data_IF_890029942327
#
_entry.id   IF_890029942327
#
_cell.length_a   1.000
_cell.length_b   1.000
_cell.length_c   1.000
_cell.angle_alpha   90.00
_cell.angle_beta   90.00
_cell.angle_gamma   90.00
#
_symmetry.space_group_name_H-M   'P 1'
#
loop_
_entity.id
_entity.type
_entity.pdbx_description
1 polymer ?
#
# COMPACT_ATOMS: atom_id res chain seq x y z
N UNK A 1 -32.35 43.82 9.98
CA UNK A 1 -32.76 42.72 8.97
C UNK A 1 -31.40 42.39 8.14
N UNK A 2 -30.92 43.11 7.31
CA UNK A 2 -29.65 42.92 6.90
C UNK A 2 -28.45 42.41 7.43
N UNK A 3 -28.17 42.63 8.83
CA UNK A 3 -27.49 42.16 9.26
C UNK A 3 -27.31 40.41 10.08
N UNK A 4 -28.30 40.10 9.78
CA UNK A 4 -28.81 38.63 9.96
C UNK A 4 -28.39 37.96 8.54
N UNK A 5 -28.93 38.30 7.16
CA UNK A 5 -28.77 37.82 6.51
C UNK A 5 -27.33 37.59 6.04
N UNK A 6 -26.27 38.69 6.34
CA UNK A 6 -24.97 38.57 5.97
C UNK A 6 -24.58 37.28 7.15
N UNK A 7 -24.78 37.08 8.34
CA UNK A 7 -24.65 35.70 9.12
C UNK A 7 -24.95 34.98 8.98
N UNK A 8 -25.81 34.26 7.96
CA UNK A 8 -26.91 32.88 7.31
C UNK A 8 -26.02 32.46 6.47
N UNK A 9 -25.09 33.52 5.49
CA UNK A 9 -24.76 33.34 4.49
C UNK A 9 -23.13 32.94 4.56
N UNK A 10 -22.42 33.31 5.88
CA UNK A 10 -21.32 32.37 6.31
C UNK A 10 -21.56 31.06 6.88
N UNK A 11 -22.15 30.85 7.06
CA UNK A 11 -22.53 29.03 8.02
C UNK A 11 -22.77 28.30 6.82
N UNK A 12 -22.55 28.36 5.34
CA UNK A 12 -22.62 27.60 4.19
C UNK A 12 -21.03 26.97 4.04
N UNK A 13 -20.50 27.00 4.20
CA UNK A 13 -18.75 26.88 4.05
C UNK A 13 -18.68 25.58 4.15
N UNK A 14 -19.26 24.33 3.48
CA UNK A 14 -18.77 22.94 3.72
C UNK A 14 -17.26 22.91 3.90
N UNK A 15 -16.86 22.50 4.57
CA UNK A 15 -15.33 22.31 4.69
C UNK A 15 -15.15 21.53 3.02
N UNK A 16 -14.51 22.72 2.00
CA UNK A 16 -13.54 21.73 0.91
C UNK A 16 -12.71 21.16 1.22
N UNK A 17 -12.10 19.79 1.12
CA UNK A 17 -11.16 19.05 1.67
C UNK A 17 -10.11 19.14 0.05
N UNK A 18 -9.42 19.94 0.54
CA UNK A 18 -7.97 20.35 -0.27
C UNK A 18 -6.60 19.59 0.09
N UNK A 19 -6.23 18.71 -0.71
CA UNK A 19 -5.03 17.86 -0.36
C UNK A 19 -3.46 18.34 -1.15
N UNK A 20 -2.58 18.40 -0.55
CA UNK A 20 -1.45 19.01 -1.30
C UNK A 20 -1.19 17.79 -2.46
N UNK A 21 -0.56 18.76 -3.44
CA UNK A 21 -0.12 18.00 -4.61
C UNK A 21 0.79 16.91 -4.28
N UNK A 22 1.74 16.70 -3.18
CA UNK A 22 2.73 16.00 -2.67
C UNK A 22 1.97 14.77 -2.50
N UNK A 23 0.53 14.69 -1.57
CA UNK A 23 -0.11 13.69 -1.25
C UNK A 23 -0.89 12.87 -2.23
N UNK A 24 -1.47 13.40 -3.42
CA UNK A 24 -2.07 13.47 -4.87
C UNK A 24 -1.00 12.36 -5.84
N UNK A 25 0.69 13.19 -5.51
CA UNK A 25 0.96 12.66 -6.81
C UNK A 25 2.66 12.35 -6.50
N UNK A 26 3.06 11.15 -7.50
CA UNK A 26 4.91 11.25 -7.16
C UNK A 26 5.61 12.25 -8.10
N UNK A 27 7.14 12.20 -8.25
CA UNK A 27 7.80 12.83 -9.18
C UNK A 27 8.14 11.49 -9.92
N UNK A 28 8.04 11.97 -11.55
CA UNK A 28 8.18 10.66 -12.28
C UNK A 28 9.85 10.53 -12.27
N UNK A 29 10.17 9.44 -12.31
CA UNK A 29 11.80 8.82 -12.64
C UNK A 29 12.26 9.05 -10.92
N UNK A 30 11.56 9.18 -9.90
CA UNK A 30 12.04 9.76 -8.73
C UNK A 30 11.68 8.08 -7.57
N UNK A 31 12.39 7.27 -7.72
CA UNK A 31 11.50 5.90 -7.32
C UNK A 31 13.24 5.41 -6.18
N UNK A 32 12.67 4.77 -5.34
CA UNK A 32 13.42 3.32 -4.95
C UNK A 32 14.05 2.26 -5.60
N UNK A 33 15.35 1.79 -5.48
CA UNK A 33 15.54 0.62 -6.41
C UNK A 33 15.88 -0.42 -4.89
N UNK A 34 15.42 -1.70 -5.79
CA UNK A 34 15.74 -2.57 -5.03
C UNK A 34 17.00 -3.52 -5.23
N UNK A 35 17.67 -3.74 -4.55
CA UNK A 35 19.32 -4.03 -4.51
C UNK A 35 18.91 -5.55 -3.56
N UNK A 36 19.53 -6.59 -4.24
CA UNK A 36 20.22 -8.13 -4.09
C UNK A 36 21.60 -8.63 -4.22
N UNK A 37 21.75 -9.20 -3.18
CA UNK A 37 23.28 -9.91 -2.71
C UNK A 37 23.15 -11.07 -2.48
N UNK A 38 24.45 -11.99 -2.64
CA UNK A 38 24.83 -12.98 -1.99
C UNK A 38 25.59 -12.45 -0.94
N UNK A 39 26.05 -13.19 -0.19
CA UNK A 39 27.11 -13.18 0.52
C UNK A 39 27.24 -14.44 1.85
N UNK A 40 28.07 -14.83 3.09
CA UNK A 40 27.95 -15.36 4.21
C UNK A 40 27.75 -14.69 5.31
N UNK A 41 26.98 -15.04 6.22
CA UNK A 41 27.26 -14.61 7.64
C UNK A 41 28.15 -15.73 8.25
N UNK A 42 29.18 -15.08 9.16
CA UNK A 42 29.81 -16.00 10.44
C UNK A 42 29.93 -15.26 11.67
N UNK A 43 30.58 -16.21 12.05
CA UNK A 43 30.66 -15.89 13.81
C UNK A 43 29.57 -16.74 14.63
N UNK A 44 28.31 -17.52 13.67
CA UNK A 44 27.49 -18.18 14.45
C UNK A 44 27.65 -19.40 15.04
N UNK A 45 26.64 -19.59 16.61
CA UNK A 45 27.28 -20.45 17.52
C UNK A 45 26.20 -21.89 17.23
N UNK A 46 26.96 -22.57 16.51
CA UNK A 46 26.59 -24.22 15.71
C UNK A 46 24.98 -23.70 15.07
N UNK A 47 24.66 -22.56 15.00
CA UNK A 47 23.38 -22.46 14.44
C UNK A 47 23.54 -22.24 12.78
N UNK A 48 24.64 -22.11 11.94
CA UNK A 48 24.83 -22.03 11.06
C UNK A 48 24.46 -23.33 10.19
N UNK A 49 24.93 -23.15 8.90
CA UNK A 49 24.55 -24.10 7.42
C UNK A 49 25.28 -25.29 8.35
N UNK A 50 24.57 -26.75 7.71
CA UNK A 50 25.22 -28.13 7.76
C UNK A 50 25.60 -28.15 6.20
N UNK A 51 27.25 -28.04 6.44
CA UNK A 51 28.17 -27.94 5.66
C UNK A 51 27.88 -29.44 4.25
N UNK A 52 27.70 -30.16 5.04
CA UNK A 52 27.31 -31.43 3.90
C UNK A 52 25.98 -31.43 3.37
N UNK A 53 25.02 -30.71 4.14
CA UNK A 53 23.69 -30.93 3.66
C UNK A 53 23.25 -29.53 2.85
N UNK A 54 24.64 -28.28 2.54
CA UNK A 54 24.52 -26.95 1.66
C UNK A 54 25.95 -26.94 1.12
N UNK A 55 26.28 -27.81 0.09
CA UNK A 55 27.45 -27.71 -0.75
C UNK A 55 27.94 -26.13 -1.19
N UNK A 56 26.83 -25.40 -1.24
CA UNK A 56 27.45 -24.11 -1.64
C UNK A 56 28.02 -22.73 -0.98
N UNK A 57 27.30 -23.36 0.61
CA UNK A 57 28.15 -22.21 1.33
C UNK A 57 29.43 -23.08 1.79
N UNK A 58 30.06 -24.22 1.74
CA UNK A 58 31.34 -24.52 1.75
C UNK A 58 32.26 -24.00 0.71
N UNK A 59 31.65 -24.04 -0.89
CA UNK A 59 32.09 -23.39 -2.26
C UNK A 59 32.61 -22.02 -1.77
N UNK A 60 31.64 -21.55 -1.39
CA UNK A 60 31.35 -19.73 -1.35
C UNK A 60 32.61 -19.82 0.05
N UNK A 61 32.89 -20.35 1.07
CA UNK A 61 33.93 -20.22 1.93
C UNK A 61 35.31 -20.22 1.25
N UNK A 62 35.52 -21.28 0.57
CA UNK A 62 36.49 -21.89 -0.12
C UNK A 62 36.99 -20.91 -1.18
N UNK A 63 35.88 -20.01 -1.86
CA UNK A 63 36.59 -19.00 -2.80
C UNK A 63 36.94 -18.41 -2.06
N UNK A 64 35.90 -17.56 -1.02
CA UNK A 64 36.74 -16.50 -0.03
C UNK A 64 37.84 -16.72 0.45
N UNK A 65 38.32 -17.58 0.64
CA UNK A 65 39.51 -18.27 1.50
C UNK A 65 40.71 -17.76 0.47
N UNK A 66 40.25 -18.82 -0.66
CA UNK A 66 41.52 -18.19 -1.70
C UNK A 66 41.66 -16.96 -2.65
N UNK A 67 40.91 -15.94 -2.11
CA UNK A 67 40.97 -14.71 -2.16
C UNK A 67 41.78 -13.99 -1.48
N UNK A 68 41.97 -14.35 -0.28
CA UNK A 68 42.99 -14.33 0.69
C UNK A 68 44.04 -14.96 0.66
N UNK A 69 44.46 -15.73 -0.80
CA UNK A 69 45.82 -16.40 -0.53
C UNK A 69 45.75 -18.12 0.14
N UNK A 70 44.47 -18.23 0.80
CA UNK A 70 44.89 -19.59 1.68
C UNK A 70 44.18 -20.70 0.42
N UNK A 71 44.66 -21.84 0.29
CA UNK A 71 44.54 -22.57 -0.24
C UNK A 71 43.86 -24.07 0.05
N UNK A 72 42.68 -24.33 -0.18
CA UNK A 72 42.31 -25.44 0.96
C UNK A 72 42.38 -27.00 0.33
N UNK A 73 42.91 -28.01 1.04
CA UNK A 73 43.62 -28.63 0.17
C UNK A 73 42.04 -29.82 -0.20
N UNK A 74 42.05 -30.14 -1.80
CA UNK A 74 40.77 -30.76 -2.04
C UNK A 74 40.30 -31.53 -2.05
N UNK A 75 40.56 -32.58 -0.99
CA UNK A 75 39.87 -33.54 0.04
C UNK A 75 39.59 -33.26 1.38
N UNK A 76 39.65 -32.17 1.61
CA UNK A 76 39.23 -31.55 3.36
C UNK A 76 37.76 -30.76 2.83
N UNK A 77 36.85 -31.60 3.68
CA UNK A 77 35.60 -31.81 4.10
C UNK A 77 34.82 -30.62 4.94
N UNK A 78 35.31 -29.54 5.35
CA UNK A 78 35.09 -29.20 6.67
C UNK A 78 33.74 -29.09 7.00
N UNK A 79 33.46 -29.54 8.45
CA UNK A 79 31.88 -29.80 8.77
C UNK A 79 31.58 -28.32 10.17
N UNK A 80 31.56 -27.39 9.20
CA UNK A 80 31.07 -26.42 10.12
C UNK A 80 29.77 -26.03 10.14
N UNK A 81 29.50 -25.38 11.33
CA UNK A 81 28.21 -25.53 11.70
C UNK A 81 28.24 -23.50 12.46
N UNK A 82 29.45 -22.62 11.98
CA UNK A 82 29.35 -21.12 12.54
C UNK A 82 29.12 -20.29 11.35
N UNK A 83 28.53 -20.71 10.07
CA UNK A 83 28.91 -20.07 9.00
C UNK A 83 27.56 -20.57 8.11
N UNK A 84 26.92 -19.47 7.82
CA UNK A 84 25.46 -19.85 6.70
C UNK A 84 25.61 -18.82 5.44
N UNK A 85 24.91 -19.12 4.28
CA UNK A 85 25.08 -18.26 3.10
C UNK A 85 23.57 -18.00 3.18
N UNK A 86 23.52 -16.21 2.92
CA UNK A 86 22.58 -15.95 3.02
C UNK A 86 22.06 -15.10 1.32
N UNK A 87 20.53 -14.68 1.07
CA UNK A 87 20.71 -13.68 0.34
C UNK A 87 20.42 -12.64 1.09
N UNK A 88 20.57 -11.36 0.50
CA UNK A 88 20.88 -9.71 0.66
C UNK A 88 20.10 -9.11 0.04
N UNK A 89 19.06 -8.14 0.71
CA UNK A 89 17.94 -7.57 0.38
C UNK A 89 18.41 -6.11 0.59
N UNK A 90 18.11 -5.12 -0.21
CA UNK A 90 18.46 -3.31 0.36
C UNK A 90 17.73 -2.90 -0.25
N UNK A 91 16.64 -1.39 -0.01
CA UNK A 91 16.09 -0.58 -0.61
C UNK A 91 17.05 0.33 -0.86
N UNK A 92 17.60 0.64 -1.74
CA UNK A 92 18.30 2.22 -2.58
C UNK A 92 17.55 3.51 -2.24
N UNK A 93 17.09 4.30 -1.52
CA UNK A 93 16.73 5.48 -1.77
C UNK A 93 17.30 6.14 -2.67
N UNK A 94 15.86 7.09 -3.48
CA UNK A 94 16.17 7.82 -4.45
C UNK A 94 17.21 9.26 -4.20
N UNK A 95 17.86 9.58 -4.96
CA UNK A 95 19.12 10.32 -4.95
C UNK A 95 20.12 10.21 -3.92
N UNK A 96 20.16 9.07 -3.60
CA UNK A 96 21.19 8.22 -2.53
C UNK A 96 22.30 8.54 -3.01
N UNK A 97 23.74 8.77 -2.45
CA UNK A 97 25.27 9.77 -2.69
C UNK A 97 25.85 8.55 -2.61
N UNK A 98 26.75 8.21 -3.12
CA UNK A 98 28.34 7.52 -2.40
C UNK A 98 28.37 7.67 -1.19
N UNK A 99 29.27 6.64 -0.26
CA UNK A 99 29.59 7.03 1.17
C UNK A 99 28.09 7.00 2.09
N UNK A 100 26.99 7.00 1.90
CA UNK A 100 25.44 6.92 2.38
C UNK A 100 25.11 5.74 2.60
N UNK A 101 24.78 5.73 3.98
CA UNK A 101 24.87 4.16 4.38
C UNK A 101 22.47 3.72 4.50
N UNK A 102 23.11 2.77 4.23
CA UNK A 102 21.74 2.26 4.06
C UNK A 102 21.22 0.50 4.71
N UNK A 103 19.96 0.10 5.25
CA UNK A 103 20.03 -1.12 5.65
C UNK A 103 19.44 -2.19 5.23
N UNK A 104 19.84 -3.13 5.81
CA UNK A 104 20.18 -4.71 4.83
C UNK A 104 19.47 -5.00 5.47
N UNK A 105 18.57 -6.46 5.03
CA UNK A 105 17.85 -7.57 5.39
C UNK A 105 18.53 -8.77 4.99
N UNK A 106 19.17 -9.69 5.92
CA UNK A 106 19.73 -10.63 5.56
C UNK A 106 18.39 -11.97 6.06
N UNK A 107 19.22 -12.92 4.75
CA UNK A 107 17.79 -14.16 5.31
C UNK A 107 18.96 -15.42 4.65
N UNK A 108 18.45 -16.73 5.52
CA UNK A 108 19.36 -17.93 5.17
C UNK A 108 18.99 -18.15 3.94
N UNK A 109 19.64 -18.87 3.29
CA UNK A 109 19.45 -19.65 1.80
C UNK A 109 19.68 -21.18 2.35
N UNK A 110 20.28 -21.60 3.06
CA UNK A 110 20.57 -22.81 3.33
C UNK A 110 19.70 -23.31 4.81
N UNK A 111 20.47 -24.23 5.48
CA UNK A 111 19.43 -24.61 6.64
C UNK A 111 19.89 -24.34 8.45
N UNK A 112 20.82 -22.87 8.20
CA UNK A 112 20.62 -22.42 9.51
C UNK A 112 19.66 -22.03 10.09
N UNK A 113 19.60 -22.32 11.55
CA UNK A 113 18.62 -22.77 12.23
C UNK A 113 18.44 -21.00 12.73
N UNK A 114 19.20 -19.94 13.10
CA UNK A 114 19.43 -18.87 13.35
C UNK A 114 20.62 -18.16 13.25
N UNK A 115 20.64 -16.87 12.71
CA UNK A 115 22.07 -16.04 12.35
C UNK A 115 21.80 -15.46 13.08
N UNK A 116 21.41 -15.18 14.85
CA UNK A 116 21.75 -14.52 15.70
C UNK A 116 23.42 -14.57 16.37
N UNK A 117 23.78 -13.56 16.40
CA UNK A 117 25.48 -13.02 17.00
C UNK A 117 26.43 -13.36 15.33
N UNK A 118 25.75 -13.76 14.44
CA UNK A 118 26.32 -13.92 13.16
C UNK A 118 26.96 -12.17 12.53
N UNK A 119 28.10 -11.87 11.67
CA UNK A 119 28.51 -10.93 11.22
C UNK A 119 28.58 -11.32 9.81
N UNK A 120 27.69 -10.47 9.33
CA UNK A 120 27.70 -10.69 7.27
C UNK A 120 28.95 -9.80 7.07
N UNK A 121 29.70 -10.77 5.84
CA UNK A 121 31.27 -10.38 5.64
C UNK A 121 30.77 -9.62 4.20
N UNK A 122 31.68 -9.09 3.70
CA UNK A 122 31.71 -7.98 2.81
C UNK A 122 30.59 -8.78 1.18
N UNK A 123 29.35 -8.02 1.02
CA UNK A 123 28.84 -8.45 0.02
C UNK A 123 28.38 -7.83 -0.95
N UNK A 124 28.82 -7.56 -2.03
CA UNK A 124 27.94 -6.63 -3.24
C UNK A 124 26.39 -6.97 -3.57
N UNK A 125 26.04 -6.04 -3.11
CA UNK A 125 24.46 -5.14 -3.75
C UNK A 125 24.25 -4.84 -5.32
N UNK A 126 23.35 -5.51 -5.89
CA UNK A 126 23.34 -5.19 -7.44
C UNK A 126 21.56 -4.65 -7.47
N UNK A 127 21.68 -4.38 -8.28
CA UNK A 127 20.03 -4.02 -9.08
C UNK A 127 19.97 -4.78 -9.53
N UNK A 128 18.87 -4.48 -10.50
CA UNK A 128 18.33 -5.03 -11.71
C UNK A 128 18.99 -5.30 -12.83
N UNK A 129 19.49 -4.24 -12.90
CA UNK A 129 20.68 -4.40 -14.27
C UNK A 129 21.94 -4.92 -14.30
N UNK A 130 22.45 -5.10 -12.94
CA UNK A 130 23.57 -6.52 -12.90
C UNK A 130 24.10 -5.61 -12.24
N UNK A 131 24.57 -4.22 -12.25
CA UNK A 131 25.45 -3.41 -11.10
C UNK A 131 25.30 -3.17 -10.03
N UNK A 132 26.70 -3.39 -9.23
CA UNK A 132 27.06 -2.93 -8.11
C UNK A 132 26.50 -1.67 -7.47
N UNK A 133 25.83 -1.00 -6.33
CA UNK A 133 25.50 -0.29 -6.61
C UNK A 133 25.46 0.37 -4.74
N UNK A 134 25.64 -1.01 -3.80
CA UNK A 134 26.27 -0.67 -2.47
C UNK A 134 27.16 -1.88 -1.75
N UNK A 135 27.68 -1.56 -1.08
CA UNK A 135 28.45 -2.95 -0.45
C UNK A 135 28.00 -3.09 0.95
N UNK A 136 27.55 -4.56 1.35
CA UNK A 136 26.79 -4.88 2.82
C UNK A 136 27.78 -5.59 3.49
N UNK A 137 28.10 -5.25 5.05
CA UNK A 137 28.60 -5.65 5.78
C UNK A 137 28.28 -5.34 7.07
N UNK A 138 28.68 -6.60 8.55
CA UNK A 138 28.01 -5.78 9.64
C UNK A 138 27.36 -7.04 10.56
N UNK A 139 27.25 -6.56 11.87
CA UNK A 139 26.37 -7.84 12.57
C UNK A 139 24.83 -7.56 12.21
N UNK A 140 24.64 -8.91 12.19
CA UNK A 140 23.42 -8.95 12.08
C UNK A 140 22.57 -9.17 13.32
N UNK A 141 21.37 -8.36 13.26
CA UNK A 141 20.84 -8.38 14.50
C UNK A 141 19.39 -9.03 14.19
N UNK A 142 18.87 -9.80 14.64
CA UNK A 142 17.96 -11.25 14.87
C UNK A 142 16.89 -10.59 15.78
N UNK A 143 15.73 -10.51 15.39
CA UNK A 143 14.28 -9.75 16.01
C UNK A 143 13.91 -11.50 16.49
N UNK A 144 13.53 -11.65 18.10
CA UNK A 144 12.71 -13.10 18.43
C UNK A 144 13.79 -13.84 19.72
N UNK A 145 12.91 -14.40 19.97
CA UNK A 145 13.57 -15.54 20.78
C UNK A 145 13.32 -17.08 20.45
N UNK A 146 14.44 -17.50 20.19
CA UNK A 146 14.46 -19.17 20.63
C UNK A 146 14.81 -19.69 21.93
N UNK A 147 13.95 -20.62 22.68
CA UNK A 147 14.52 -21.22 23.59
C UNK A 147 14.05 -22.73 23.84
N UNK A 148 15.16 -23.24 23.48
CA UNK A 148 14.98 -25.01 23.75
C UNK A 148 15.29 -25.18 25.07
N UNK A 149 14.44 -26.36 25.33
CA UNK A 149 14.34 -26.87 26.44
C UNK A 149 14.83 -28.47 26.58
N UNK A 150 16.06 -28.71 27.63
CA UNK A 150 16.60 -30.34 28.03
C UNK A 150 15.67 -31.20 27.12
N UNK A 151 14.50 -31.21 27.38
CA UNK A 151 13.22 -31.94 27.26
C UNK A 151 12.46 -32.30 25.59
N UNK A 152 13.77 -30.87 24.70
CA UNK A 152 13.13 -31.55 23.52
C UNK A 152 12.02 -30.31 23.19
N UNK A 153 11.23 -29.72 24.24
CA UNK A 153 10.18 -28.62 23.80
C UNK A 153 10.62 -27.50 23.56
N UNK A 154 10.71 -27.37 22.29
CA UNK A 154 11.38 -25.99 21.64
C UNK A 154 10.08 -24.80 21.00
N UNK A 155 10.49 -23.88 21.91
CA UNK A 155 9.80 -22.29 21.94
C UNK A 155 10.10 -21.38 20.92
N UNK A 156 9.80 -21.60 19.44
CA UNK A 156 10.49 -20.62 18.62
C UNK A 156 8.62 -19.04 18.53
N UNK A 157 9.86 -17.86 18.72
CA UNK A 157 9.27 -16.94 18.76
C UNK A 157 9.77 -16.10 17.75
N UNK A 158 8.96 -16.05 16.49
CA UNK A 158 9.42 -15.63 15.06
C UNK A 158 10.92 -15.94 14.11
N UNK A 159 11.41 -15.70 13.21
CA UNK A 159 11.78 -15.98 12.77
C UNK A 159 13.21 -15.58 12.52
N UNK A 160 14.37 -16.71 13.14
CA UNK A 160 15.63 -16.25 13.84
C UNK A 160 16.56 -16.75 12.70
N UNK A 161 15.78 -17.17 11.57
CA UNK A 161 16.79 -17.34 10.12
C UNK A 161 16.89 -15.96 9.22
N UNK A 162 16.32 -15.04 9.48
CA UNK A 162 16.48 -13.77 9.33
C UNK A 162 17.10 -12.86 10.06
N UNK A 163 17.68 -11.16 9.31
CA UNK A 163 17.85 -10.55 10.50
C UNK A 163 17.95 -9.34 9.79
N UNK A 164 18.07 -8.23 10.42
CA UNK A 164 18.80 -6.52 9.71
C UNK A 164 20.02 -6.18 10.42
N UNK A 165 20.58 -5.36 9.04
CA UNK A 165 21.82 -4.90 9.74
C UNK A 165 21.23 -2.96 9.59
N UNK A 166 21.32 -2.30 10.46
CA UNK A 166 21.08 -0.87 10.51
C UNK A 166 22.32 -0.65 9.73
N UNK A 167 22.20 0.15 8.88
CA UNK A 167 23.16 0.69 8.44
C UNK A 167 24.12 0.27 7.69
N UNK A 168 23.72 -1.42 7.25
CA UNK A 168 24.64 -2.15 7.20
C UNK A 168 25.03 -2.28 5.40
N UNK A 169 25.00 -0.89 4.48
CA UNK A 169 25.50 -1.18 3.62
C UNK A 169 25.70 0.61 3.08
N UNK A 170 27.21 0.31 2.72
CA UNK A 170 27.59 1.74 1.88
C UNK A 170 27.20 1.80 0.83
N UNK A 171 26.65 3.03 0.11
CA UNK A 171 26.39 3.25 -1.18
C UNK A 171 27.61 3.41 -2.21
N UNK A 172 27.86 2.58 -3.14
CA UNK A 172 29.18 3.04 -3.78
C UNK A 172 28.55 3.68 -4.93
N UNK A 173 27.25 3.65 -5.58
CA UNK A 173 27.24 4.27 -7.30
C UNK A 173 25.64 5.19 -6.36
N UNK A 174 25.87 5.39 -7.22
CA UNK A 174 23.92 6.82 -7.38
C UNK A 174 23.10 6.06 -8.90
N UNK A 175 22.13 5.93 -8.52
CA UNK A 175 20.88 5.31 -9.67
C UNK A 175 21.14 6.84 -10.63
N UNK A 176 21.34 6.73 -12.18
CA UNK A 176 20.91 7.93 -12.41
C UNK A 176 18.98 8.14 -12.89
N UNK A 177 19.10 9.75 -12.24
CA UNK A 177 17.51 10.04 -12.46
C UNK A 177 17.07 10.72 -13.72
N UNK A 178 16.01 10.54 -13.77
CA UNK A 178 15.11 11.36 -14.84
C UNK A 178 15.17 13.06 -14.53
N UNK A 179 15.10 13.15 -13.04
CA UNK A 179 14.98 14.29 -12.67
C UNK A 179 16.22 15.19 -13.22
N UNK A 180 17.01 14.70 -12.89
CA UNK A 180 18.36 15.75 -13.48
C UNK A 180 18.51 15.97 -14.95
N UNK A 181 17.50 15.41 -15.73
CA UNK A 181 17.15 15.57 -17.48
C UNK A 181 16.80 16.67 -17.70
N UNK A 182 17.29 17.30 -18.85
CA UNK A 182 16.52 18.96 -19.52
C UNK A 182 15.28 18.44 -20.01
N UNK A 183 14.44 18.45 -19.38
CA UNK A 183 13.17 18.21 -19.84
C UNK A 183 11.95 18.49 -18.53
N UNK A 184 10.80 18.21 -19.46
CA UNK A 184 9.64 18.74 -18.32
C UNK A 184 9.16 17.38 -17.53
N UNK A 185 9.01 17.70 -16.27
CA UNK A 185 8.85 16.70 -15.41
C UNK A 185 7.26 15.96 -15.72
N UNK A 186 7.46 14.93 -14.97
CA UNK A 186 6.27 14.14 -15.17
C UNK A 186 5.65 14.19 -13.13
N UNK A 187 4.13 13.99 -13.03
CA UNK A 187 3.71 14.10 -11.88
C UNK A 187 2.42 12.89 -12.08
N UNK A 188 3.14 11.89 -11.03
CA UNK A 188 2.31 10.54 -11.34
C UNK A 188 1.28 10.61 -10.34
N UNK A 189 0.34 10.31 -10.49
CA UNK A 189 -1.29 10.21 -9.45
C UNK A 189 -0.38 9.09 -8.89
N UNK A 190 -1.23 9.23 -7.48
CA UNK A 190 -0.89 8.04 -6.70
C UNK A 190 -2.19 6.96 -6.70
N UNK A 191 -3.38 7.76 -7.51
CA UNK A 191 -4.55 7.13 -8.12
C UNK A 191 -5.24 7.76 -8.86
N UNK A 192 -5.56 7.37 -10.46
CA UNK A 192 -5.54 7.59 -11.36
C UNK A 192 -7.44 8.12 -11.46
N UNK A 193 -7.41 9.54 -11.97
CA UNK A 193 -8.52 10.47 -12.17
C UNK A 193 -8.62 11.07 -12.98
N UNK A 194 -9.23 11.38 -14.00
CA UNK A 194 -9.06 12.54 -15.02
C UNK A 194 -9.50 13.92 -14.43
N UNK A 195 -10.24 13.77 -14.05
CA UNK A 195 -10.83 15.22 -12.71
C UNK A 195 -9.61 15.49 -12.03
N UNK A 196 -9.15 14.94 -10.94
CA UNK A 196 -7.40 14.93 -10.08
C UNK A 196 -6.50 15.51 -11.08
N UNK A 197 -6.22 15.06 -12.35
CA UNK A 197 -5.24 15.06 -12.81
C UNK A 197 -5.53 16.49 -13.71
N UNK A 198 -6.55 16.89 -14.10
CA UNK A 198 -7.05 17.99 -14.95
C UNK A 198 -6.59 19.63 -13.63
N UNK A 199 -7.21 19.00 -12.66
CA UNK A 199 -7.35 20.20 -11.43
C UNK A 199 -6.21 20.59 -10.70
N UNK A 200 -5.15 19.25 -11.00
CA UNK A 200 -4.06 19.58 -10.81
C UNK A 200 -3.24 20.22 -11.48
N UNK A 201 -2.88 20.20 -13.12
CA UNK A 201 -2.84 20.85 -13.92
C UNK A 201 -3.16 22.38 -13.88
N UNK A 202 -4.49 22.62 -13.29
CA UNK A 202 -5.02 23.53 -13.27
C UNK A 202 -4.28 24.91 -12.39
N UNK A 203 -4.10 23.77 -11.39
CA UNK A 203 -4.03 24.59 -10.06
C UNK A 203 -2.88 24.96 -10.17
N UNK A 204 -1.39 24.57 -11.21
CA UNK A 204 -0.42 24.61 -11.43
C UNK A 204 -0.36 25.93 -12.15
N UNK A 205 -1.34 25.78 -13.50
CA UNK A 205 -0.98 26.64 -14.48
C UNK A 205 -1.67 28.33 -14.23
N UNK A 206 -2.89 27.95 -12.93
CA UNK A 206 -2.98 29.67 -12.02
C UNK A 206 -1.87 30.03 -11.58
N UNK A 207 -1.01 29.12 -10.77
CA UNK A 207 0.34 29.55 -9.99
C UNK A 207 1.72 29.93 -10.43
N UNK A 208 1.63 29.59 -11.85
CA UNK A 208 2.87 29.76 -12.50
C UNK A 208 3.11 29.66 -14.00
N UNK A 209 1.50 30.09 -14.05
CA UNK A 209 0.86 30.63 -15.66
C UNK A 209 0.72 29.92 -16.69
N UNK A 210 -0.30 29.85 -17.57
CA UNK A 210 -0.79 28.94 -18.70
C UNK A 210 -0.23 28.27 -19.31
N UNK A 211 -0.28 26.49 -19.69
CA UNK A 211 0.72 25.99 -20.45
C UNK A 211 2.18 25.31 -19.42
N UNK A 212 2.19 25.70 -18.22
CA UNK A 212 3.00 25.14 -17.52
C UNK A 212 2.71 23.76 -17.29
N UNK A 213 1.83 23.51 -16.99
CA UNK A 213 1.16 21.85 -16.94
C UNK A 213 -0.08 21.76 -17.48
N UNK A 214 0.04 19.99 -17.85
CA UNK A 214 -1.09 19.93 -18.87
C UNK A 214 -0.72 18.30 -18.66
N UNK A 215 -2.53 17.60 -19.00
CA UNK A 215 -2.57 16.25 -18.36
C UNK A 215 -2.32 15.14 -19.58
N UNK A 216 -1.82 14.43 -19.49
CA UNK A 216 -1.10 13.61 -20.40
C UNK A 216 -2.37 12.91 -20.12
N UNK A 217 -2.88 11.61 -19.33
CA UNK A 217 -3.88 11.21 -19.15
C UNK A 217 -4.18 11.12 -17.43
N UNK A 218 -5.51 9.92 -17.07
CA UNK A 218 -5.81 10.29 -15.84
C UNK A 218 -4.79 9.83 -14.50
N UNK A 219 -3.60 9.34 -14.92
CA UNK A 219 -2.35 8.89 -14.36
C UNK A 219 -1.72 10.20 -13.99
N UNK A 220 -1.53 10.67 -14.94
CA UNK A 220 -0.14 11.31 -15.16
C UNK A 220 -0.14 13.11 -15.83
N UNK A 221 0.01 14.19 -15.18
CA UNK A 221 0.33 15.38 -15.49
C UNK A 221 1.80 15.93 -16.15
N UNK A 222 2.34 16.28 -17.00
CA UNK A 222 3.57 16.88 -17.78
C UNK A 222 3.57 18.20 -17.12
N UNK A 223 4.67 18.41 -16.28
CA UNK A 223 4.86 19.89 -15.78
C UNK A 223 5.88 20.73 -16.29
N UNK A 224 6.36 21.93 -17.04
CA UNK A 224 7.23 22.40 -17.39
C UNK A 224 8.29 23.11 -16.32
N UNK A 225 9.20 22.96 -16.36
CA UNK A 225 10.00 23.50 -15.06
C UNK A 225 11.04 24.51 -15.27
N UNK A 226 11.87 25.01 -14.55
CA UNK A 226 13.19 25.31 -14.94
C UNK A 226 14.42 24.34 -15.32
N UNK A 227 14.87 25.14 -16.29
CA UNK A 227 16.37 23.73 -16.50
C UNK A 227 17.35 23.92 -15.39
N UNK A 228 17.03 24.87 -14.86
CA UNK A 228 18.69 24.63 -14.14
C UNK A 228 18.00 23.59 -12.18
N UNK A 229 19.16 22.93 -12.64
CA UNK A 229 18.61 21.51 -11.38
C UNK A 229 18.54 22.37 -9.84
N UNK A 230 19.14 23.41 -9.27
CA UNK A 230 18.85 24.32 -8.33
C UNK A 230 17.55 24.57 -8.10
N UNK A 231 17.34 25.40 -9.23
CA UNK A 231 15.91 26.09 -9.74
C UNK A 231 14.58 25.48 -9.45
N UNK A 232 15.19 23.74 -10.01
CA UNK A 232 14.04 23.26 -10.14
C UNK A 232 13.46 22.50 -8.97
N UNK A 233 14.51 22.24 -8.36
CA UNK A 233 14.03 21.76 -7.04
C UNK A 233 13.53 22.37 -5.86
N UNK A 234 13.70 24.08 -5.29
CA UNK A 234 13.07 24.90 -4.93
C UNK A 234 11.61 25.22 -5.70
N UNK A 235 11.36 25.35 -7.33
CA UNK A 235 10.16 25.28 -8.07
C UNK A 235 9.56 23.87 -7.57
N UNK A 236 9.56 22.85 -7.56
CA UNK A 236 9.12 21.53 -7.10
C UNK A 236 8.70 21.43 -6.18
N UNK A 237 9.44 22.12 -4.99
CA UNK A 237 8.70 22.37 -3.93
C UNK A 237 7.71 22.82 -3.68
N UNK A 238 7.60 24.34 -4.19
CA UNK A 238 6.62 25.37 -4.12
C UNK A 238 5.37 24.51 -5.19
N UNK A 239 5.79 24.07 -6.01
CA UNK A 239 4.48 22.62 -6.93
C UNK A 239 3.80 22.26 -6.04
N UNK A 240 4.55 21.32 -5.08
CA UNK A 240 4.05 20.49 -4.21
C UNK A 240 3.07 20.64 -3.15
N UNK A 241 3.36 22.21 -2.41
CA UNK A 241 2.60 22.50 -1.66
C UNK A 241 1.40 23.18 -2.03
N UNK A 242 0.99 23.06 -3.20
CA UNK A 242 0.02 23.64 -3.99
C UNK A 242 -1.53 22.76 -3.42
N UNK A 243 -2.54 23.59 -2.82
CA UNK A 243 -3.53 22.61 -2.50
C UNK A 243 -4.74 22.44 -3.50
N UNK A 244 -4.99 20.89 -3.68
CA UNK A 244 -5.78 20.74 -4.45
C UNK A 244 -7.36 20.04 -4.42
N UNK A 245 -8.75 20.22 -4.89
CA UNK A 245 -9.58 19.19 -4.27
C UNK A 245 -9.23 18.26 -5.33
N UNK A 246 -9.41 16.60 -4.92
CA UNK A 246 -9.17 16.16 -5.59
C UNK A 246 -10.84 15.46 -6.27
N UNK A 247 -10.95 14.67 -6.65
CA UNK A 247 -11.77 14.45 -7.83
C UNK A 247 -12.87 13.45 -6.62
N UNK A 248 -13.98 12.84 -6.83
CA UNK A 248 -14.63 12.01 -5.77
C UNK A 248 -14.24 10.91 -5.97
N UNK A 249 -13.90 10.30 -5.11
CA UNK A 249 -13.12 9.10 -4.89
C UNK A 249 -14.43 7.98 -5.46
N UNK A 250 -13.79 6.75 -6.02
CA UNK A 250 -14.99 5.88 -6.62
C UNK A 250 -15.80 5.14 -5.56
N UNK A 251 -16.60 4.68 -5.69
CA UNK A 251 -17.45 4.34 -4.25
C UNK A 251 -17.16 2.76 -4.46
N UNK A 252 -16.66 2.44 -3.51
CA UNK A 252 -15.79 1.15 -2.95
C UNK A 252 -16.05 0.22 -1.52
N UNK A 253 -16.38 -0.30 -1.46
CA UNK A 253 -16.59 -2.14 -0.48
C UNK A 253 -15.47 -2.13 -0.11
N UNK A 254 -14.61 -2.35 1.35
CA UNK A 254 -13.83 -3.47 1.44
C UNK A 254 -14.15 -4.27 2.22
N UNK A 255 -14.19 -5.44 2.26
CA UNK A 255 -14.08 -6.88 2.91
C UNK A 255 -12.86 -7.32 3.23
N UNK A 256 -12.60 -7.54 4.55
CA UNK A 256 -11.76 -8.58 4.98
C UNK A 256 -12.50 -9.93 5.03
N UNK A 257 -11.89 -11.00 4.38
CA UNK A 257 -12.57 -12.18 4.72
C UNK A 257 -12.10 -13.00 5.55
N UNK A 258 -10.88 -12.77 6.22
CA UNK A 258 -10.73 -13.25 7.89
C UNK A 258 -10.98 -12.43 8.91
N UNK A 259 -10.94 -10.98 9.09
CA UNK A 259 -11.72 -10.12 10.27
C UNK A 259 -13.09 -10.80 10.20
N UNK A 260 -13.89 -10.64 8.89
CA UNK A 260 -14.95 -10.02 8.67
C UNK A 260 -15.34 -8.53 8.74
N UNK A 261 -14.16 -7.27 8.93
CA UNK A 261 -14.39 -6.48 8.60
C UNK A 261 -14.55 -5.97 7.70
N UNK A 262 -15.95 -5.00 7.62
CA UNK A 262 -16.75 -4.47 6.13
C UNK A 262 -15.73 -2.86 6.04
N UNK A 263 -15.87 -2.12 5.27
CA UNK A 263 -15.52 -0.74 5.00
C UNK A 263 -16.19 0.03 3.59
N UNK A 264 -17.18 0.57 4.15
CA UNK A 264 -17.87 0.87 3.15
C UNK A 264 -17.88 2.81 2.83
N UNK A 265 -17.53 2.73 1.50
CA UNK A 265 -17.33 4.20 1.44
C UNK A 265 -18.29 5.08 1.14
N UNK A 266 -18.46 6.89 1.75
CA UNK A 266 -19.78 7.75 1.74
C UNK A 266 -21.40 7.24 0.46
N UNK A 267 -20.31 6.60 -0.68
CA UNK A 267 -20.96 7.37 -1.81
C UNK A 267 -21.69 6.15 -2.42
N UNK A 268 -21.44 4.83 -1.93
CA UNK A 268 -22.15 3.39 -2.33
C UNK A 268 -23.35 3.42 -1.80
N UNK A 269 -24.22 3.23 -3.44
CA UNK A 269 -25.81 3.21 -3.26
C UNK A 269 -25.96 1.49 -3.86
N UNK A 270 -27.24 1.08 -3.50
CA UNK A 270 -27.80 0.23 -3.67
C UNK A 270 -29.08 0.40 -4.09
N UNK A 271 -29.37 -0.38 -5.73
CA UNK A 271 -30.58 -0.52 -6.12
C UNK A 271 -31.65 -1.58 -5.73
N UNK A 272 -33.18 -1.07 -6.21
CA UNK A 272 -33.64 -2.06 -5.87
C UNK A 272 -33.59 -3.79 -5.82
N UNK A 273 -33.35 -4.61 -5.58
CA UNK A 273 -33.17 -6.07 -6.24
C UNK A 273 -33.31 -6.73 -4.46
N UNK A 274 -33.78 -8.20 -4.63
CA UNK A 274 -33.81 -9.25 -3.74
C UNK A 274 -32.51 -10.37 -3.88
N UNK A 275 -31.73 -10.54 -2.92
CA UNK A 275 -30.89 -11.55 -2.86
C UNK A 275 -31.32 -12.71 -1.31
N UNK A 276 -31.43 -14.20 -1.50
CA UNK A 276 -31.74 -14.78 -0.91
C UNK A 276 -30.22 -15.88 -0.92
N UNK A 277 -29.55 -15.83 0.42
CA UNK A 277 -28.24 -16.56 0.56
C UNK A 277 -28.32 -17.46 1.82
N UNK A 278 -28.61 -19.05 1.36
CA UNK A 278 -29.15 -20.00 2.54
C UNK A 278 -30.53 -19.49 3.61
N UNK A 279 -30.60 -19.44 4.77
CA UNK A 279 -31.66 -18.93 5.41
C UNK A 279 -31.98 -17.42 5.28
N UNK A 280 -31.39 -16.36 4.67
CA UNK A 280 -31.50 -15.51 4.95
C UNK A 280 -31.37 -14.88 3.76
N UNK A 281 -33.14 -13.72 3.49
CA UNK A 281 -33.26 -13.27 2.15
C UNK A 281 -33.25 -11.88 2.54
N UNK A 282 -32.29 -10.63 1.86
CA UNK A 282 -32.49 -9.40 1.62
C UNK A 282 -33.38 -8.92 0.46
N UNK A 283 -34.39 -8.22 0.53
CA UNK A 283 -35.11 -7.33 -0.28
C UNK A 283 -34.90 -6.12 -0.11
N UNK A 284 -34.77 -5.48 -0.90
CA UNK A 284 -34.73 -4.02 -1.41
C UNK A 284 -35.68 -3.59 -2.35
N UNK A 285 -36.91 -2.64 -2.34
CA UNK A 285 -38.08 -1.96 -2.92
C UNK A 285 -37.96 -0.47 -2.86
N UNK A 286 -37.97 0.00 -3.76
CA UNK A 286 -38.21 1.51 -4.13
C UNK A 286 -39.37 1.76 -4.61
N UNK A 287 -40.34 2.88 -3.45
CA UNK A 287 -41.47 3.07 -3.78
C UNK A 287 -41.71 4.60 -3.80
N UNK A 288 -42.08 5.36 -4.71
CA UNK A 288 -41.92 6.70 -4.66
C UNK A 288 -43.12 7.31 -4.02
N UNK A 289 -42.73 8.15 -3.20
CA UNK A 289 -43.59 8.83 -2.02
C UNK A 289 -44.02 10.04 -3.01
N UNK A 290 -45.19 10.00 -3.35
CA UNK A 290 -45.86 11.34 -3.99
C UNK A 290 -46.44 12.22 -2.66
N UNK A 291 -46.21 13.29 -2.17
CA UNK A 291 -46.32 14.33 -1.55
C UNK A 291 -46.98 15.12 -2.33
N UNK A 292 -48.22 15.45 -2.26
CA UNK A 292 -49.50 16.42 -2.47
C UNK A 292 -49.95 17.32 -1.87
N UNK A 293 -49.68 18.85 -2.15
CA UNK A 293 -50.31 19.57 -1.62
C UNK A 293 -51.78 19.83 -1.53
N UNK A 294 -52.23 20.12 -0.92
CA UNK A 294 -53.77 19.63 -0.16
C UNK A 294 -54.54 20.87 -1.24
N UNK A 295 -55.92 20.60 -1.85
CA UNK A 295 -56.22 21.32 -2.25
C UNK A 295 -56.41 22.72 -2.03
N UNK A 296 -56.00 24.12 -3.24
CA UNK A 296 -56.01 25.31 -2.80
C UNK A 296 -54.98 26.10 -2.36
N UNK A 297 -53.96 25.36 -2.03
CA UNK A 297 -52.43 25.94 -1.42
C UNK A 297 -51.30 25.69 -2.72
N UNK A 298 -50.60 26.78 -2.67
CA UNK A 298 -49.60 26.88 -3.47
C UNK A 298 -48.45 26.46 -3.45
N UNK A 299 -48.52 24.80 -2.67
CA UNK A 299 -47.22 24.12 -2.95
C UNK A 299 -47.06 23.22 -4.41
N UNK A 300 -45.76 23.20 -4.57
CA UNK A 300 -45.47 22.26 -5.68
C UNK A 300 -45.48 20.57 -5.64
N UNK A 301 -45.76 19.82 -5.96
CA UNK A 301 -45.79 18.30 -5.90
C UNK A 301 -44.51 17.93 -6.13
N UNK A 302 -43.86 17.49 -4.74
CA UNK A 302 -42.92 16.95 -5.19
C UNK A 302 -42.87 15.64 -4.60
N UNK A 303 -41.77 14.78 -5.40
CA UNK A 303 -41.71 13.35 -5.54
C UNK A 303 -40.18 12.55 -4.84
N UNK A 304 -40.65 12.51 -3.59
CA UNK A 304 -39.63 11.57 -2.69
C UNK A 304 -39.20 10.33 -3.15
N UNK A 305 -38.13 9.98 -3.54
CA UNK A 305 -37.76 8.34 -3.45
C UNK A 305 -37.66 7.78 -1.87
N UNK A 306 -38.97 6.60 -1.57
CA UNK A 306 -38.57 6.15 -0.49
C UNK A 306 -38.23 4.66 -1.04
N UNK A 307 -36.88 4.01 -0.25
CA UNK A 307 -36.45 2.55 -0.30
C UNK A 307 -36.97 1.97 0.98
N UNK A 308 -37.43 0.69 0.30
CA UNK A 308 -37.67 -0.68 1.81
C UNK A 308 -37.11 -1.22 1.85
N UNK A 309 -36.06 -1.51 2.69
CA UNK A 309 -35.14 -3.32 2.58
C UNK A 309 -35.84 -3.59 3.75
N UNK A 310 -36.14 -5.29 2.86
CA UNK A 310 -36.47 -6.23 4.36
C UNK A 310 -35.55 -6.92 4.07
N UNK A 311 -34.82 -7.52 5.70
CA UNK A 311 -34.42 -9.30 5.60
C UNK A 311 -35.26 -10.03 6.28
N UNK A 312 -35.51 -11.08 5.96
CA UNK A 312 -36.12 -11.85 6.52
C UNK A 312 -35.09 -13.36 6.67
N UNK A 313 -35.05 -13.94 8.43
CA UNK A 313 -34.56 -15.09 8.27
C UNK A 313 -35.69 -15.81 8.94
N UNK A 314 -35.62 -17.20 8.65
CA UNK A 314 -36.72 -18.18 9.05
C UNK A 314 -37.34 -18.30 10.80
N UNK A 315 -37.98 -17.57 11.24
CA UNK A 315 -38.38 -17.03 12.41
C UNK A 315 -38.25 -15.59 12.81
N UNK A 316 -37.91 -14.80 11.93
CA UNK A 316 -37.68 -13.14 12.17
C UNK A 316 -38.45 -11.67 11.98
N UNK A 317 -37.51 -10.98 12.49
CA UNK A 317 -38.01 -9.52 12.52
C UNK A 317 -38.07 -8.42 11.00
N UNK A 318 -39.26 -8.11 10.51
CA UNK A 318 -39.10 -6.92 9.68
C UNK A 318 -38.55 -5.26 10.09
N UNK A 319 -37.91 -4.72 9.49
CA UNK A 319 -37.32 -3.56 9.60
C UNK A 319 -37.65 -2.94 8.22
N UNK A 320 -38.17 -1.57 8.57
CA UNK A 320 -38.38 -0.44 7.46
C UNK A 320 -37.91 0.50 7.37
N UNK A 321 -37.55 1.01 6.69
CA UNK A 321 -36.02 2.02 6.46
C UNK A 321 -36.45 3.00 5.21
N UNK A 322 -36.26 4.71 5.72
CA UNK A 322 -36.55 5.75 4.70
C UNK A 322 -35.54 5.50 3.70
N UNK A 323 -36.01 6.79 2.65
CA UNK A 323 -35.59 6.66 1.50
C UNK A 323 -34.04 6.83 1.27
N UNK A 324 -33.40 6.32 0.19
CA UNK A 324 -31.97 6.20 0.01
C UNK A 324 -31.52 5.27 0.90
N UNK A 325 -31.18 3.47 0.34
CA UNK A 325 -30.82 3.03 1.31
C UNK A 325 -28.73 2.98 1.07
N UNK A 326 -28.77 3.43 2.06
CA UNK A 326 -27.37 3.30 1.90
C UNK A 326 -27.07 1.52 2.39
N UNK A 327 -25.54 1.16 1.70
CA UNK A 327 -25.21 -0.01 1.91
C UNK A 327 -24.76 -0.14 3.23
N UNK A 328 -24.15 0.68 4.38
CA UNK A 328 -24.44 0.65 5.92
C UNK A 328 -25.82 0.36 6.64
N UNK A 329 -26.72 0.64 5.99
CA UNK A 329 -28.17 0.50 6.31
C UNK A 329 -28.20 -1.07 6.35
N UNK A 330 -28.15 -1.49 5.38
CA UNK A 330 -28.06 -3.24 4.96
C UNK A 330 -27.29 -3.65 5.44
N UNK A 331 -26.14 -3.51 6.09
CA UNK A 331 -24.74 -4.08 6.70
C UNK A 331 -25.09 -3.89 8.29
N UNK A 332 -26.03 -2.77 8.62
CA UNK A 332 -26.29 -3.30 10.10
C UNK A 332 -27.20 -4.26 10.01
N UNK A 333 -28.01 -4.04 9.14
CA UNK A 333 -29.74 -5.27 9.77
C UNK A 333 -29.19 -6.77 9.45
N UNK A 334 -27.94 -6.96 8.24
CA UNK A 334 -27.62 -8.31 7.86
C UNK A 334 -26.94 -8.55 9.68
N UNK A 335 -26.05 -7.76 10.03
CA UNK A 335 -25.84 -7.95 11.14
C UNK A 335 -26.40 -8.14 12.54
N UNK A 336 -27.48 -7.62 12.45
CA UNK A 336 -28.53 -7.88 13.84
C UNK A 336 -29.19 -9.02 13.38
N UNK A 337 -29.22 -9.73 12.38
CA UNK A 337 -29.76 -11.06 12.37
C UNK A 337 -28.82 -12.54 12.37
N UNK A 338 -27.39 -11.73 12.50
CA UNK A 338 -26.79 -12.58 13.46
C UNK A 338 -25.46 -13.09 11.98
N UNK A 339 -25.91 -12.77 11.12
CA UNK A 339 -25.12 -13.78 9.59
C UNK A 339 -23.74 -13.88 9.89
N UNK A 340 -22.99 -14.75 9.63
CA UNK A 340 -21.54 -14.61 9.28
C UNK A 340 -21.04 -13.81 8.57
N UNK A 341 -19.99 -13.69 8.42
CA UNK A 341 -18.92 -12.86 7.74
C UNK A 341 -19.25 -12.98 6.37
N UNK A 342 -18.76 -14.69 6.16
CA UNK A 342 -18.48 -14.75 4.86
C UNK A 342 -20.36 -14.85 3.93
N UNK A 343 -21.22 -14.81 5.03
CA UNK A 343 -22.90 -14.72 4.29
C UNK A 343 -22.63 -13.21 3.42
N UNK A 344 -22.30 -12.11 4.36
CA UNK A 344 -22.23 -11.26 4.15
C UNK A 344 -21.51 -10.63 2.55
N UNK A 345 -20.53 -11.66 2.84
CA UNK A 345 -19.48 -11.60 1.20
C UNK A 345 -20.11 -11.90 0.07
N UNK A 346 -20.94 -13.21 -0.04
CA UNK A 346 -21.49 -13.60 -0.62
C UNK A 346 -22.82 -12.61 -1.21
N UNK A 347 -23.91 -12.10 0.15
CA UNK A 347 -24.79 -11.13 -0.15
C UNK A 347 -24.30 -9.85 -1.05
N UNK A 348 -22.99 -9.64 -0.91
CA UNK A 348 -22.52 -8.07 -1.43
C UNK A 348 -22.14 -8.56 -2.99
N UNK A 349 -21.53 -9.95 -2.87
CA UNK A 349 -21.22 -10.22 -4.27
C UNK A 349 -22.33 -11.03 -5.17
N UNK A 350 -23.34 -11.54 -4.92
CA UNK A 350 -24.59 -11.43 -5.75
C UNK A 350 -25.26 -10.17 -6.22
N UNK A 351 -25.48 -8.78 -5.27
CA UNK A 351 -25.77 -8.14 -5.40
C UNK A 351 -24.68 -7.54 -6.13
N UNK A 352 -23.58 -6.96 -6.43
CA UNK A 352 -22.67 -7.17 -7.29
C UNK A 352 -22.45 -7.46 -8.90
N UNK A 353 -23.15 -8.78 -8.72
CA UNK A 353 -23.25 -9.62 -9.99
C UNK A 353 -24.72 -9.28 -10.78
N UNK A 354 -25.73 -8.58 -10.00
CA UNK A 354 -27.31 -8.39 -10.16
C UNK A 354 -27.27 -6.88 -10.80
N UNK A 355 -25.81 -6.18 -10.78
CA UNK A 355 -25.53 -4.49 -10.87
C UNK A 355 -26.50 -3.88 -10.37
N UNK A 356 -27.10 -4.63 -8.96
CA UNK A 356 -27.63 -3.87 -7.86
C UNK A 356 -27.00 -2.53 -7.04
N UNK A 357 -25.53 -3.53 -6.74
CA UNK A 357 -24.74 -2.31 -6.21
C UNK A 357 -23.70 -1.83 -7.17
N UNK A 358 -23.92 -0.48 -6.90
CA UNK A 358 -23.13 0.62 -7.28
C UNK A 358 -21.37 0.91 -6.53
N UNK A 359 -20.83 0.13 -6.61
CA UNK A 359 -19.38 0.49 -6.00
C UNK A 359 -18.72 -1.11 -6.75
N UNK A 360 -17.47 -0.30 -6.36
CA UNK A 360 -16.20 -1.51 -6.58
C UNK A 360 -16.22 -2.04 -5.12
N UNK A 361 -16.43 -3.76 -5.16
CA UNK A 361 -16.18 -4.93 -4.27
C UNK A 361 -14.69 -5.21 -4.15
N UNK A 362 -13.88 -4.85 -3.16
CA UNK A 362 -12.44 -5.29 -2.54
C UNK A 362 -12.65 -6.34 -1.60
N UNK A 363 -12.50 -7.54 -2.18
CA UNK A 363 -12.29 -8.75 -0.78
C UNK A 363 -10.70 -9.02 -0.72
N UNK A 364 -10.61 -9.30 0.71
CA UNK A 364 -8.81 -9.18 1.35
C UNK A 364 -8.87 -10.41 2.59
#
# INVERSE_FOLDING_TARGET
>A
MWLALGIALCLLAAPVHADKIRDLASVGGVRSNQLIGYGLVVGLDGSGDQTTQAPFTTQSLENMLQQFGITVPPNARPQLKNAAAVTITAELPPFAKPGQTIDVTVASIGNAKSLRGGELLMSPLRGADGNVYAIAQGSVVVGGVSAQGKSGSSVQVNISASGRIPNGASVERSVPSAFGNAGDLMLNLNTPDFTTAARIAQAINAAFGAGTAQPVDGGTVSVRGPQDPGQKVAWLGMVQQLDVTPGDAPARVVVNSRTGTVVIGSDVKVTAAAVAHGAIQVTISEQPLVSQPQPFSRGQTAVVPSSDVQVSEDGAHMFKFGPGVSLDTIVRAVNQVGAAPSDLISILQALKQAGALHAELVVI
#
